data_IF_359597565404
#
_entry.id   IF_359597565404
#
_cell.length_a   1.000
_cell.length_b   1.000
_cell.length_c   1.000
_cell.angle_alpha   90.00
_cell.angle_beta   90.00
_cell.angle_gamma   90.00
#
_symmetry.space_group_name_H-M   'P 1'
#
loop_
_entity.id
_entity.type
_entity.pdbx_description
1 polymer ?
#
# COMPACT_ATOMS: atom_id res chain seq x y z
N UNK A 1 -21.67 0.97 -22.04
CA UNK A 1 -21.51 0.92 -20.47
C UNK A 1 -20.03 0.16 -20.87
N UNK A 2 -18.79 0.88 -20.08
CA UNK A 2 -17.37 0.57 -20.53
C UNK A 2 -16.93 -0.94 -20.35
N UNK A 3 -18.04 -1.58 -20.19
CA UNK A 3 -17.66 -2.88 -19.52
C UNK A 3 -18.22 -3.74 -21.11
N UNK A 4 -19.29 -3.38 -21.59
CA UNK A 4 -19.70 -3.61 -23.20
C UNK A 4 -18.63 -3.26 -23.85
N UNK A 5 -17.83 -2.69 -23.59
CA UNK A 5 -16.77 -2.39 -25.47
C UNK A 5 -15.74 -3.01 -24.48
N UNK A 6 -15.47 -3.29 -23.30
CA UNK A 6 -14.35 -4.32 -22.67
C UNK A 6 -14.59 -6.08 -23.35
N UNK A 7 -15.67 -6.44 -23.10
CA UNK A 7 -16.08 -7.39 -23.46
C UNK A 7 -16.18 -8.04 -24.72
N UNK A 8 -16.16 -6.89 -25.81
CA UNK A 8 -16.83 -7.25 -27.06
C UNK A 8 -15.23 -7.17 -27.66
N UNK A 9 -14.44 -6.42 -26.97
CA UNK A 9 -12.72 -6.65 -28.12
C UNK A 9 -11.95 -7.41 -27.10
N UNK A 10 -12.09 -7.63 -25.26
CA UNK A 10 -11.36 -8.44 -25.16
C UNK A 10 -11.42 -9.74 -24.82
N UNK A 11 -13.15 -10.44 -24.70
CA UNK A 11 -13.30 -12.03 -24.58
C UNK A 11 -12.95 -12.88 -25.55
N UNK A 12 -12.43 -12.19 -26.37
CA UNK A 12 -11.62 -13.11 -27.58
C UNK A 12 -10.47 -12.90 -27.87
N UNK A 13 -9.97 -12.16 -26.89
CA UNK A 13 -8.01 -12.84 -26.24
C UNK A 13 -7.86 -13.98 -25.96
N UNK A 14 -7.57 -14.71 -26.28
CA UNK A 14 -6.69 -15.83 -25.81
C UNK A 14 -5.75 -15.77 -24.99
N UNK A 15 -5.13 -14.77 -24.27
CA UNK A 15 -4.92 -14.52 -22.94
C UNK A 15 -5.78 -13.49 -21.93
N UNK A 16 -7.06 -13.73 -22.22
CA UNK A 16 -7.65 -13.26 -21.41
C UNK A 16 -7.99 -14.16 -20.29
N UNK A 17 -7.61 -13.96 -18.76
CA UNK A 17 -8.58 -14.61 -17.87
C UNK A 17 -9.60 -14.08 -17.06
N UNK A 18 -10.66 -14.49 -16.56
CA UNK A 18 -11.24 -14.72 -15.94
C UNK A 18 -11.62 -14.75 -14.24
N UNK A 19 -10.00 -15.12 -14.23
CA UNK A 19 -9.94 -15.12 -12.51
C UNK A 19 -9.28 -14.34 -11.32
N UNK A 20 -10.27 -14.07 -10.97
CA UNK A 20 -10.99 -13.05 -9.33
C UNK A 20 -10.65 -11.84 -9.76
N UNK A 21 -12.29 -10.98 -9.49
CA UNK A 21 -12.29 -10.03 -9.11
C UNK A 21 -11.82 -8.78 -9.18
N UNK A 22 -10.78 -8.87 -10.60
CA UNK A 22 -10.53 -7.17 -11.67
C UNK A 22 -10.69 -7.62 -12.57
N UNK A 23 -11.10 -7.07 -13.24
CA UNK A 23 -10.85 -6.87 -15.36
C UNK A 23 -9.08 -6.76 -15.33
N UNK A 24 -8.71 -7.27 -15.45
CA UNK A 24 -6.65 -7.55 -16.14
C UNK A 24 -6.80 -7.34 -17.18
N UNK A 25 -6.66 -5.91 -17.38
CA UNK A 25 -6.05 -5.64 -18.86
C UNK A 25 -4.93 -6.76 -19.34
N UNK A 26 -5.28 -7.06 -20.60
CA UNK A 26 -4.45 -8.03 -21.13
C UNK A 26 -3.01 -7.60 -21.66
N UNK A 27 -2.20 -8.40 -21.00
CA UNK A 27 -0.36 -7.73 -20.78
C UNK A 27 0.42 -8.09 -22.71
N UNK A 28 -0.68 -8.51 -23.14
CA UNK A 28 0.30 -9.38 -24.70
C UNK A 28 -0.41 -8.30 -25.82
N UNK A 29 -1.70 -8.22 -25.90
CA UNK A 29 -2.44 -7.56 -26.98
C UNK A 29 -2.04 -6.01 -26.60
N UNK A 30 -1.95 -5.43 -28.00
CA UNK A 30 -1.10 -3.62 -28.68
C UNK A 30 -2.43 -2.98 -27.55
N UNK A 31 -3.79 -3.34 -27.45
CA UNK A 31 -5.28 -2.33 -26.83
C UNK A 31 -4.77 -2.57 -25.44
N UNK A 32 -4.95 -3.43 -24.96
CA UNK A 32 -4.13 -3.76 -23.41
C UNK A 32 -2.77 -3.14 -22.81
N UNK A 33 -1.83 -3.12 -23.80
CA UNK A 33 -0.82 -2.66 -23.36
C UNK A 33 -0.72 -0.94 -23.98
N UNK A 34 -1.01 -0.36 -24.73
CA UNK A 34 -1.89 0.89 -24.66
C UNK A 34 -3.10 1.47 -24.04
N UNK A 35 -3.98 0.52 -23.11
CA UNK A 35 -4.40 0.79 -21.73
C UNK A 35 -3.69 0.78 -20.54
N UNK A 36 -2.84 0.04 -20.57
CA UNK A 36 -1.74 0.20 -19.17
C UNK A 36 -1.29 1.51 -19.52
N UNK A 37 -0.27 1.73 -20.79
CA UNK A 37 0.44 3.26 -20.80
C UNK A 37 -0.60 4.18 -20.68
N UNK A 38 -1.80 4.16 -21.06
CA UNK A 38 -2.71 5.77 -21.09
C UNK A 38 -3.19 5.85 -19.07
N UNK A 39 -3.02 4.51 -18.29
CA UNK A 39 -3.34 4.34 -17.25
C UNK A 39 -2.38 5.05 -16.01
N UNK A 40 -1.16 4.09 -16.48
CA UNK A 40 -0.06 4.17 -15.25
C UNK A 40 0.25 5.18 -15.13
N UNK A 41 0.44 6.54 -15.99
CA UNK A 41 -0.07 8.20 -15.38
C UNK A 41 -1.10 8.38 -14.53
N UNK A 42 -1.88 7.95 -14.30
CA UNK A 42 -3.07 8.80 -13.99
C UNK A 42 -3.26 7.81 -12.21
N UNK A 43 -2.08 6.26 -12.04
CA UNK A 43 -2.22 5.94 -10.57
C UNK A 43 -1.08 6.54 -10.14
N UNK A 44 -0.04 7.91 -10.78
CA UNK A 44 0.97 8.31 -10.02
C UNK A 44 0.69 9.41 -9.59
N UNK A 45 -0.41 9.99 -9.15
CA UNK A 45 -0.77 10.84 -8.34
C UNK A 45 -1.36 10.56 -7.29
N UNK A 46 -0.28 10.97 -5.97
CA UNK A 46 -1.38 10.81 -5.15
C UNK A 46 -1.09 9.73 -4.06
N UNK A 47 -1.04 8.64 -4.16
CA UNK A 47 -1.22 7.18 -3.06
C UNK A 47 0.62 7.00 -3.35
N UNK A 48 1.19 7.71 -2.42
CA UNK A 48 2.15 7.06 -1.61
C UNK A 48 1.98 5.59 -1.03
N UNK A 49 1.97 4.04 -1.68
CA UNK A 49 1.41 2.74 -1.26
C UNK A 49 1.79 3.19 0.37
N UNK A 50 -0.09 2.87 1.02
CA UNK A 50 -0.01 3.10 2.43
C UNK A 50 0.66 1.74 2.95
N UNK A 51 1.79 1.15 2.52
CA UNK A 51 3.10 0.41 3.09
C UNK A 51 3.71 1.59 3.48
N UNK A 52 3.34 1.76 5.04
CA UNK A 52 4.00 2.56 5.93
C UNK A 52 5.61 2.42 5.73
N UNK A 53 6.65 3.23 6.76
CA UNK A 53 7.98 2.69 6.27
C UNK A 53 8.33 1.96 7.05
N UNK A 54 9.13 0.90 6.22
CA UNK A 54 10.00 -0.32 6.60
C UNK A 54 11.10 -0.08 6.82
N UNK A 55 11.68 -1.41 7.78
CA UNK A 55 13.11 -1.10 8.23
C UNK A 55 13.25 -0.38 9.49
N UNK A 56 14.89 -0.63 9.93
CA UNK A 56 15.19 -0.44 11.04
C UNK A 56 14.81 0.84 12.24
N UNK A 57 14.21 0.43 13.00
CA UNK A 57 14.21 2.01 14.10
C UNK A 57 15.13 2.59 14.43
N UNK A 58 15.37 3.81 14.20
CA UNK A 58 15.94 5.17 14.47
C UNK A 58 15.76 4.85 16.04
N UNK A 59 16.78 5.65 16.95
CA UNK A 59 16.59 5.76 18.57
C UNK A 59 15.67 7.43 19.25
N UNK A 60 15.16 8.38 17.49
CA UNK A 60 14.42 9.01 18.28
C UNK A 60 13.03 8.71 17.70
N UNK A 61 13.12 7.27 16.72
CA UNK A 61 11.54 6.93 16.42
C UNK A 61 11.61 5.91 17.67
N UNK A 62 11.94 5.52 18.45
CA UNK A 62 11.81 5.24 19.43
C UNK A 62 11.39 5.76 20.48
N UNK A 63 12.35 6.62 21.07
CA UNK A 63 12.01 7.80 21.94
C UNK A 63 11.11 8.91 21.52
N UNK A 64 10.37 8.97 20.26
CA UNK A 64 9.12 9.79 20.43
C UNK A 64 8.00 8.39 20.40
N UNK A 65 7.84 6.97 19.91
CA UNK A 65 6.75 6.71 20.15
C UNK A 65 6.62 6.22 21.57
N UNK A 66 7.41 6.05 22.77
CA UNK A 66 7.00 6.01 24.52
C UNK A 66 7.21 7.10 24.91
N UNK A 67 7.20 8.26 24.34
CA UNK A 67 7.08 9.67 25.39
C UNK A 67 5.40 10.23 25.01
N UNK A 68 4.72 9.62 23.59
CA UNK A 68 3.92 10.15 23.15
C UNK A 68 3.02 8.84 23.21
N UNK A 69 3.14 7.35 23.04
CA UNK A 69 2.05 6.97 23.62
C UNK A 69 1.08 6.97 24.57
N UNK A 70 -0.60 7.20 24.45
CA UNK A 70 -1.39 7.12 25.40
C UNK A 70 -1.72 8.69 25.65
N UNK A 71 -0.31 9.29 25.63
CA UNK A 71 -0.71 11.07 25.52
C UNK A 71 -1.35 11.33 23.88
N UNK A 72 -1.19 11.31 23.07
CA UNK A 72 -1.54 11.36 21.31
C UNK A 72 -1.80 10.33 21.11
N UNK A 73 -3.06 10.42 20.04
CA UNK A 73 -3.61 9.38 18.92
C UNK A 73 -2.75 8.82 18.38
N UNK A 74 -3.04 7.37 18.20
CA UNK A 74 -2.13 6.16 17.69
C UNK A 74 -1.76 6.63 16.23
N UNK A 75 -2.54 7.72 15.59
CA UNK A 75 -2.50 8.03 14.33
C UNK A 75 -1.63 9.27 13.94
N UNK A 76 -1.34 9.83 14.95
CA UNK A 76 -0.12 10.58 15.42
C UNK A 76 0.79 10.68 15.36
N UNK A 77 1.28 9.70 16.17
CA UNK A 77 2.53 8.76 16.08
C UNK A 77 2.83 8.21 14.87
N UNK A 78 1.57 7.17 13.88
CA UNK A 78 1.76 7.00 12.76
C UNK A 78 1.81 8.19 11.88
N UNK A 79 1.07 8.64 11.48
CA UNK A 79 1.68 10.38 10.83
C UNK A 79 3.12 11.05 10.79
N UNK A 80 3.67 11.15 11.93
CA UNK A 80 4.72 11.61 12.41
C UNK A 80 5.84 10.26 12.10
N UNK A 81 6.09 9.03 12.38
CA UNK A 81 6.84 8.61 12.19
C UNK A 81 6.48 7.74 10.67
N UNK A 82 5.56 8.09 9.92
CA UNK A 82 5.67 7.11 8.96
C UNK A 82 5.41 5.57 8.88
N UNK A 83 5.18 5.26 10.28
CA UNK A 83 5.36 3.83 10.14
C UNK A 83 3.44 3.47 10.34
N UNK A 84 3.39 2.02 10.37
CA UNK A 84 1.82 1.62 10.33
C UNK A 84 1.69 1.42 12.23
N UNK A 85 0.44 1.29 12.61
CA UNK A 85 -0.38 1.51 13.91
C UNK A 85 0.20 -0.02 14.43
N UNK A 86 0.50 -0.95 13.33
CA UNK A 86 0.86 -1.91 13.56
C UNK A 86 1.95 -2.65 14.03
N UNK A 87 3.05 -1.44 13.53
CA UNK A 87 3.98 -1.41 13.38
C UNK A 87 4.56 -0.80 14.83
N UNK A 88 4.43 0.02 14.90
CA UNK A 88 4.44 1.19 16.41
C UNK A 88 3.87 -0.05 17.44
N UNK A 89 2.58 -0.77 17.35
CA UNK A 89 2.23 -1.24 18.80
C UNK A 89 3.51 -2.58 19.04
N UNK A 90 3.79 -3.55 17.70
CA UNK A 90 4.84 -4.59 17.93
C UNK A 90 5.82 -3.61 18.72
N UNK A 91 6.58 -2.58 18.22
CA UNK A 91 7.87 -1.93 18.51
C UNK A 91 7.54 -1.49 19.99
N UNK A 92 6.42 -1.41 20.84
CA UNK A 92 6.28 -0.39 22.05
C UNK A 92 6.17 -1.90 22.98
N UNK A 93 5.68 -2.88 22.64
CA UNK A 93 6.03 -4.60 23.15
C UNK A 93 7.09 -4.94 23.22
N UNK A 94 8.01 -5.03 22.31
CA UNK A 94 9.12 -4.94 22.57
C UNK A 94 10.20 -4.31 23.21
N UNK A 95 10.17 -3.26 23.11
CA UNK A 95 11.03 -1.99 24.30
C UNK A 95 10.11 -1.97 25.71
N UNK A 96 9.17 -2.40 25.68
CA UNK A 96 7.96 -2.57 27.30
C UNK A 96 9.01 -4.19 27.81
N UNK A 97 9.02 -5.14 26.52
CA UNK A 97 9.45 -6.64 27.21
C UNK A 97 10.89 -7.12 27.64
N UNK A 98 11.74 -5.67 26.85
CA UNK A 98 13.11 -6.00 27.09
C UNK A 98 13.65 -4.84 28.44
N UNK A 99 13.38 -4.97 29.47
CA UNK A 99 13.99 -4.34 30.03
C UNK A 99 15.44 -3.67 29.93
N UNK A 100 16.02 -2.46 30.23
CA UNK A 100 17.53 -2.00 29.64
C UNK A 100 17.62 -2.26 30.79
N UNK A 101 18.91 -3.37 31.23
CA UNK A 101 20.00 -3.38 31.61
C UNK A 101 21.35 -2.48 31.75
#
# INVERSE_FOLDING_TARGET
MVIQTLDQHCRGCEFFSVELASIRACRQCPHGQRMQALSRPLWRQDEASPRGKTGRWTEEEDFYILHHYGVQPIEVLSARTGRSIQAIRKRLEALKGGEPA
#
